data_IF_489378820600
#
_entry.id   IF_489378820600
#
_cell.length_a   1.000
_cell.length_b   1.000
_cell.length_c   1.000
_cell.angle_alpha   90.00
_cell.angle_beta   90.00
_cell.angle_gamma   90.00
#
_symmetry.space_group_name_H-M   'P 1'
#
loop_
_entity.id
_entity.type
_entity.pdbx_description
1 polymer ?
#
# COMPACT_ATOMS: atom_id res chain seq x y z
N UNK A 1 19.20 -48.20 -6.07
CA UNK A 1 18.81 -47.20 -6.62
C UNK A 1 17.40 -46.56 -6.97
N UNK A 2 16.34 -47.46 -7.59
CA UNK A 2 15.35 -47.63 -8.38
C UNK A 2 14.36 -47.64 -6.77
N UNK A 3 14.99 -48.54 -5.93
CA UNK A 3 13.77 -48.93 -4.73
C UNK A 3 13.32 -47.73 -3.70
N UNK A 4 14.23 -46.77 -4.02
CA UNK A 4 14.17 -45.45 -3.22
C UNK A 4 13.17 -44.20 -3.52
N UNK A 5 13.12 -44.51 -4.42
CA UNK A 5 12.09 -43.36 -5.39
C UNK A 5 10.70 -43.99 -5.57
N UNK A 6 10.67 -45.45 -5.57
CA UNK A 6 9.41 -46.21 -5.75
C UNK A 6 8.52 -45.76 -3.80
N UNK A 7 9.39 -45.89 -2.71
CA UNK A 7 8.95 -45.88 -1.91
C UNK A 7 8.72 -44.80 -0.80
N UNK A 8 9.35 -43.04 -2.09
CA UNK A 8 9.09 -42.29 -1.86
C UNK A 8 7.81 -41.94 -2.24
N UNK A 9 7.56 -42.10 -3.73
CA UNK A 9 6.07 -41.87 -4.08
C UNK A 9 5.02 -42.25 -3.27
N UNK A 10 5.12 -43.94 -2.13
CA UNK A 10 4.18 -44.43 -2.06
C UNK A 10 3.66 -43.59 -0.56
N UNK A 11 4.43 -42.87 0.00
CA UNK A 11 4.34 -41.74 1.26
C UNK A 11 3.66 -40.49 0.89
N UNK A 12 3.51 -40.05 -0.56
CA UNK A 12 2.82 -38.71 -0.81
C UNK A 12 1.52 -38.72 -1.17
N UNK A 13 0.73 -38.37 -1.02
CA UNK A 13 -0.81 -38.59 -0.84
C UNK A 13 -1.62 -38.92 -2.11
N UNK A 14 -2.53 -39.56 -2.52
CA UNK A 14 -2.99 -39.88 -3.65
C UNK A 14 -3.18 -38.81 -4.76
N UNK A 15 -2.84 -38.73 -5.73
CA UNK A 15 -2.79 -37.43 -7.08
C UNK A 15 -3.89 -36.82 -7.27
N UNK A 16 -5.26 -37.29 -6.26
CA UNK A 16 -5.93 -36.53 -6.56
C UNK A 16 -6.27 -35.09 -5.74
N UNK A 17 -5.35 -35.60 -4.07
CA UNK A 17 -5.23 -35.26 -3.31
C UNK A 17 -3.85 -34.11 -3.14
N UNK A 18 -3.39 -34.16 -4.16
CA UNK A 18 -1.59 -33.22 -4.14
C UNK A 18 -2.22 -32.13 -4.53
N UNK A 19 -1.75 -30.89 -3.93
CA UNK A 19 -1.86 -29.66 -4.73
C UNK A 19 -1.35 -29.54 -5.47
N UNK A 20 -2.05 -29.16 -6.54
CA UNK A 20 -1.65 -28.68 -8.07
C UNK A 20 0.08 -28.07 -7.67
N UNK A 21 1.23 -28.25 -8.44
CA UNK A 21 2.50 -27.15 -8.45
C UNK A 21 1.69 -26.01 -8.76
N UNK A 22 2.36 -24.60 -7.82
CA UNK A 22 1.65 -23.78 -8.49
C UNK A 22 2.72 -23.46 -9.78
N UNK A 23 4.01 -23.59 -9.69
CA UNK A 23 4.99 -23.35 -10.57
C UNK A 23 5.42 -24.89 -11.36
N UNK A 24 5.83 -24.83 -12.92
CA UNK A 24 6.53 -25.85 -13.49
C UNK A 24 7.42 -26.42 -12.57
N UNK A 25 7.54 -27.59 -12.82
CA UNK A 25 8.94 -28.20 -11.95
C UNK A 25 10.04 -28.56 -13.32
N UNK A 26 9.51 -28.45 -14.99
CA UNK A 26 10.60 -28.28 -15.69
C UNK A 26 11.81 -27.79 -15.42
N UNK A 27 11.89 -27.08 -14.70
CA UNK A 27 13.31 -25.72 -14.33
C UNK A 27 14.11 -26.60 -13.09
N UNK A 28 14.47 -27.10 -12.81
CA UNK A 28 15.22 -27.64 -11.82
C UNK A 28 15.92 -26.19 -10.69
N UNK A 29 16.14 -26.35 -9.45
CA UNK A 29 15.93 -25.32 -8.50
C UNK A 29 17.13 -24.27 -8.84
N UNK A 30 18.29 -24.79 -9.50
CA UNK A 30 18.96 -23.65 -9.99
C UNK A 30 18.98 -23.23 -11.33
N UNK A 31 17.98 -23.47 -12.62
CA UNK A 31 17.45 -23.02 -13.72
C UNK A 31 16.42 -21.69 -13.09
N UNK A 32 15.85 -22.59 -11.72
CA UNK A 32 14.53 -21.04 -11.26
C UNK A 32 15.51 -19.81 -10.93
N UNK A 33 15.91 -20.19 -9.80
CA UNK A 33 17.14 -19.29 -9.59
C UNK A 33 18.22 -18.61 -10.50
N UNK A 34 18.42 -18.93 -11.40
CA UNK A 34 19.12 -17.90 -12.69
C UNK A 34 17.81 -17.06 -13.04
N UNK A 35 17.01 -17.91 -13.42
CA UNK A 35 15.93 -17.45 -14.11
C UNK A 35 15.43 -16.14 -13.64
N UNK A 36 15.06 -16.29 -12.34
CA UNK A 36 14.66 -14.89 -11.28
C UNK A 36 15.87 -14.04 -10.97
N UNK A 37 17.08 -14.38 -10.88
CA UNK A 37 18.01 -13.21 -10.80
C UNK A 37 18.31 -12.75 -12.08
N UNK A 38 18.13 -13.21 -13.28
CA UNK A 38 18.50 -12.85 -14.98
C UNK A 38 18.32 -11.33 -14.95
N UNK A 39 17.24 -10.89 -14.69
CA UNK A 39 16.38 -9.24 -14.64
C UNK A 39 17.32 -8.58 -13.75
N UNK A 40 17.64 -8.69 -12.63
CA UNK A 40 18.79 -7.81 -11.93
C UNK A 40 20.27 -8.04 -12.10
N UNK A 41 20.77 -9.07 -13.03
CA UNK A 41 22.24 -9.55 -13.35
C UNK A 41 22.23 -8.30 -14.99
N UNK A 42 21.21 -8.80 -15.45
CA UNK A 42 21.40 -8.70 -16.91
C UNK A 42 21.15 -7.17 -17.86
N UNK A 43 21.39 -7.03 -18.40
CA UNK A 43 21.20 -5.51 -19.15
C UNK A 43 19.54 -5.01 -18.88
N UNK A 44 19.89 -3.67 -18.68
CA UNK A 44 18.76 -3.03 -18.04
C UNK A 44 17.87 -2.99 -20.15
N UNK A 45 16.73 -3.48 -19.87
CA UNK A 45 15.79 -3.34 -20.82
C UNK A 45 15.30 -1.70 -21.08
N UNK A 46 14.66 -1.56 -22.61
CA UNK A 46 14.40 0.14 -22.77
C UNK A 46 13.42 0.12 -21.96
N UNK A 47 12.37 -0.74 -21.94
CA UNK A 47 11.03 -0.18 -20.87
C UNK A 47 11.09 0.11 -19.86
N UNK A 48 12.78 -0.13 -19.25
CA UNK A 48 12.83 -0.08 -17.53
C UNK A 48 13.23 1.98 -17.84
N UNK A 49 14.05 2.43 -18.68
CA UNK A 49 14.66 3.98 -19.13
C UNK A 49 13.39 4.31 -19.64
N UNK A 50 12.38 3.92 -20.08
CA UNK A 50 11.11 4.54 -20.35
C UNK A 50 10.17 5.01 -19.47
N UNK A 51 10.29 4.10 -18.59
CA UNK A 51 9.77 4.43 -16.84
C UNK A 51 10.31 5.13 -16.27
N UNK A 52 11.35 5.16 -15.75
CA UNK A 52 12.10 5.11 -14.65
C UNK A 52 12.58 6.77 -14.80
N UNK A 53 13.06 7.34 -16.36
CA UNK A 53 13.51 9.12 -16.58
C UNK A 53 12.04 9.71 -15.99
N UNK A 54 10.98 9.74 -16.25
CA UNK A 54 9.73 10.34 -16.11
C UNK A 54 9.56 9.98 -14.70
N UNK A 55 9.61 8.93 -14.20
CA UNK A 55 9.13 8.73 -12.50
C UNK A 55 10.70 9.54 -11.46
N UNK A 56 11.58 9.35 -12.26
CA UNK A 56 12.93 10.34 -11.30
C UNK A 56 12.75 11.68 -11.41
N UNK A 57 12.46 12.04 -12.53
CA UNK A 57 12.45 13.53 -13.11
C UNK A 57 11.16 14.29 -12.02
N UNK A 58 10.16 13.49 -11.88
CA UNK A 58 9.15 13.90 -11.10
C UNK A 58 9.81 13.97 -9.55
N UNK A 59 10.53 12.72 -9.07
CA UNK A 59 10.64 12.72 -7.74
C UNK A 59 12.07 13.40 -7.24
N UNK A 60 12.67 13.52 -8.47
CA UNK A 60 14.65 14.21 -8.04
C UNK A 60 14.02 15.94 -8.62
N UNK A 61 13.14 15.91 -9.13
CA UNK A 61 13.67 17.62 -9.75
C UNK A 61 12.18 18.58 -9.01
N UNK A 62 10.68 17.82 -9.51
CA UNK A 62 9.62 18.15 -9.38
C UNK A 62 8.89 18.56 -7.94
N UNK A 63 8.73 16.90 -7.52
CA UNK A 63 8.76 16.95 -5.84
C UNK A 63 9.82 17.95 -4.83
N UNK A 64 11.46 18.22 -4.85
CA UNK A 64 12.01 18.83 -4.11
C UNK A 64 12.03 20.53 -4.49
N UNK A 65 11.65 20.88 -5.83
CA UNK A 65 11.56 22.19 -6.26
C UNK A 65 10.32 22.69 -5.23
N UNK A 66 8.68 22.06 -5.50
CA UNK A 66 7.49 22.25 -5.00
C UNK A 66 7.60 22.09 -3.37
N UNK A 67 8.19 21.31 -2.83
CA UNK A 67 8.60 21.44 -1.31
C UNK A 67 9.42 22.82 -1.07
N UNK A 68 10.49 23.32 -1.36
CA UNK A 68 11.09 24.16 -1.33
C UNK A 68 10.45 25.19 -1.54
N UNK A 69 9.44 25.51 -2.60
CA UNK A 69 8.60 26.54 -2.59
C UNK A 69 7.47 27.05 -1.19
N UNK A 70 6.95 25.37 -0.97
CA UNK A 70 6.39 25.17 -0.04
C UNK A 70 6.30 25.67 1.52
N UNK A 71 7.50 25.11 2.04
CA UNK A 71 8.46 25.36 3.11
C UNK A 71 8.50 26.68 3.17
N UNK A 72 9.08 27.29 2.17
CA UNK A 72 9.48 28.87 1.94
C UNK A 72 8.70 29.44 2.12
N UNK A 73 7.13 29.74 1.06
CA UNK A 73 6.22 30.32 1.08
C UNK A 73 5.24 30.33 2.36
N UNK A 74 4.71 28.64 3.02
CA UNK A 74 4.34 28.32 3.63
C UNK A 74 2.88 27.55 3.18
N UNK A 75 1.58 27.26 3.85
CA UNK A 75 0.20 26.87 3.37
C UNK A 75 -0.49 26.93 2.69
N UNK A 76 -0.37 28.42 2.28
CA UNK A 76 -1.19 29.30 1.40
C UNK A 76 -0.84 28.84 0.08
N UNK A 77 -0.10 27.95 -0.64
CA UNK A 77 0.01 27.85 -2.02
C UNK A 77 -0.51 26.86 -2.09
N UNK A 78 -1.05 25.68 -1.30
CA UNK A 78 -2.16 24.99 -1.51
C UNK A 78 -3.57 25.46 -1.72
N UNK A 79 -4.15 25.02 -2.21
CA UNK A 79 -6.09 24.97 -1.86
C UNK A 79 -7.06 25.25 -1.25
N UNK A 80 -5.94 25.10 -0.05
CA UNK A 80 -6.45 24.95 1.47
C UNK A 80 -6.93 26.29 2.00
N UNK A 81 -8.52 26.23 2.69
CA UNK A 81 -8.97 27.74 2.66
C UNK A 81 -9.03 27.33 4.24
N UNK A 82 -10.40 28.39 4.83
CA UNK A 82 -10.79 28.35 6.76
C UNK A 82 -11.58 27.12 6.59
N UNK A 83 -12.59 26.60 5.98
CA UNK A 83 -13.21 25.28 6.51
C UNK A 83 -12.52 24.06 6.17
N UNK A 84 -11.76 24.49 5.16
CA UNK A 84 -10.94 23.02 4.15
C UNK A 84 -9.72 23.31 4.62
N UNK A 85 -9.36 23.09 5.94
CA UNK A 85 -7.97 23.20 6.70
C UNK A 85 -6.94 21.79 5.83
N UNK A 86 -7.86 20.64 5.50
CA UNK A 86 -7.21 19.47 5.03
C UNK A 86 -7.81 18.79 3.94
N UNK A 87 -6.88 19.62 2.65
CA UNK A 87 -6.91 19.05 1.15
C UNK A 87 -5.86 17.56 0.71
N UNK A 88 -5.64 18.07 -0.42
CA UNK A 88 -5.29 17.10 -0.78
C UNK A 88 -4.19 16.40 -0.50
N UNK A 89 -3.38 17.22 0.47
CA UNK A 89 -2.16 16.70 1.37
C UNK A 89 -2.96 16.25 2.33
N UNK A 90 -3.92 16.01 3.29
CA UNK A 90 -4.26 14.91 3.58
C UNK A 90 -4.75 13.66 3.52
N UNK A 91 -5.55 13.55 2.40
CA UNK A 91 -6.04 12.55 0.96
C UNK A 91 -5.10 12.09 0.57
N UNK A 92 -4.20 12.84 0.31
CA UNK A 92 -2.65 11.42 -0.36
C UNK A 92 -1.90 10.93 0.97
N UNK A 93 -2.08 11.47 2.21
CA UNK A 93 -1.35 11.40 3.34
C UNK A 93 -2.11 9.59 3.06
N UNK A 94 -3.81 9.80 3.37
CA UNK A 94 -4.45 8.61 4.04
C UNK A 94 -4.82 7.60 2.83
N UNK A 95 -4.55 7.94 1.27
CA UNK A 95 -4.58 7.22 0.37
C UNK A 95 -2.95 6.05 0.06
N UNK A 96 -1.81 7.08 0.47
CA UNK A 96 -0.74 6.39 0.97
C UNK A 96 -1.01 4.80 1.49
N UNK A 97 -0.94 5.38 2.91
CA UNK A 97 -1.57 4.55 3.98
C UNK A 97 -2.37 3.48 3.40
N UNK A 98 -3.25 3.01 3.04
CA UNK A 98 -4.08 2.78 2.09
C UNK A 98 -3.59 1.56 1.14
N UNK A 99 -2.80 2.31 0.60
CA UNK A 99 -2.40 1.05 -0.56
C UNK A 99 -0.72 0.51 0.24
N UNK A 100 -0.25 1.31 1.38
CA UNK A 100 0.68 0.32 2.03
C UNK A 100 0.16 -1.14 2.80
N UNK A 101 -1.21 -1.16 2.97
CA UNK A 101 -1.40 -2.00 3.86
C UNK A 101 -1.64 -3.22 3.42
N UNK A 102 -2.30 -3.23 2.23
CA UNK A 102 -2.35 -4.89 1.68
C UNK A 102 -0.71 -5.63 0.97
N UNK A 103 0.19 -4.88 1.12
CA UNK A 103 1.43 -5.54 1.07
C UNK A 103 1.94 -6.31 2.27
N UNK A 104 1.50 -5.88 3.35
CA UNK A 104 1.68 -6.42 4.66
C UNK A 104 0.68 -7.33 5.13
N UNK A 105 -0.41 -7.05 4.79
CA UNK A 105 -1.43 -8.27 4.80
C UNK A 105 -1.10 -9.40 3.62
N UNK A 106 -0.70 -9.52 2.58
CA UNK A 106 -0.29 -10.47 1.43
C UNK A 106 1.13 -11.50 2.29
N UNK A 107 1.84 -10.46 2.49
CA UNK A 107 3.32 -11.32 2.98
C UNK A 107 2.80 -11.66 4.33
N UNK A 108 2.78 -10.83 5.65
CA UNK A 108 2.55 -11.32 7.02
C UNK A 108 1.55 -12.17 7.59
N UNK A 109 -0.06 -12.32 7.29
CA UNK A 109 -1.21 -12.54 7.28
C UNK A 109 -0.83 -13.70 6.38
N UNK A 110 -0.37 -14.36 5.22
CA UNK A 110 -0.62 -15.28 4.30
C UNK A 110 0.73 -16.20 4.77
N UNK A 111 1.43 -15.67 5.40
CA UNK A 111 2.76 -16.54 6.31
C UNK A 111 2.01 -17.13 7.53
N UNK A 112 1.52 -16.53 8.15
CA UNK A 112 0.71 -17.36 9.45
C UNK A 112 -0.29 -18.12 9.41
N UNK A 113 -0.96 -17.89 8.03
CA UNK A 113 -2.12 -18.82 7.46
C UNK A 113 -1.28 -20.04 6.76
N UNK A 114 0.15 -19.86 6.91
CA UNK A 114 0.78 -20.91 5.88
C UNK A 114 0.17 -21.03 4.48
N UNK A 115 -0.23 -20.18 3.47
CA UNK A 115 -0.12 -19.71 2.19
C UNK A 115 0.41 -19.68 1.60
N UNK A 116 0.97 -21.16 0.94
CA UNK A 116 2.15 -20.87 0.24
C UNK A 116 2.52 -20.44 -1.19
N UNK A 117 1.16 -20.01 -1.86
CA UNK A 117 1.12 -18.91 -3.09
C UNK A 117 1.88 -17.49 -2.56
N UNK A 118 1.81 -17.19 -1.52
CA UNK A 118 2.39 -15.57 -1.21
C UNK A 118 4.20 -15.26 -1.61
N UNK A 119 4.72 -16.44 -2.03
CA UNK A 119 6.50 -16.60 -1.87
C UNK A 119 6.43 -16.00 -3.39
N UNK A 120 5.47 -16.07 -4.35
CA UNK A 120 5.66 -15.57 -5.79
C UNK A 120 5.14 -13.81 -5.53
N UNK A 121 4.54 -13.55 -4.83
CA UNK A 121 4.16 -11.86 -4.65
C UNK A 121 4.48 -11.16 -3.65
N UNK A 122 4.68 -11.81 -2.30
CA UNK A 122 5.14 -11.17 -1.25
C UNK A 122 6.52 -10.34 -1.40
N UNK A 123 7.23 -10.67 -2.02
CA UNK A 123 8.38 -9.26 -2.31
C UNK A 123 8.00 -8.57 -2.90
N UNK A 124 7.40 -8.65 -3.98
CA UNK A 124 6.90 -7.20 -4.51
C UNK A 124 6.13 -6.17 -3.62
N UNK A 125 4.90 -6.98 -2.98
CA UNK A 125 3.86 -6.34 -1.63
C UNK A 125 4.63 -5.65 -0.62
N UNK A 126 5.51 -6.60 -0.31
CA UNK A 126 6.51 -5.76 1.03
C UNK A 126 7.19 -4.74 0.50
N UNK A 127 7.72 -4.19 -0.77
CA UNK A 127 8.42 -3.65 -1.39
C UNK A 127 7.30 -1.81 -1.56
N UNK A 128 6.31 -2.60 -1.87
CA UNK A 128 5.18 -1.42 -2.22
C UNK A 128 4.54 -0.95 -1.12
N UNK A 129 4.57 -1.93 0.04
CA UNK A 129 4.14 -1.52 1.57
C UNK A 129 5.67 -0.22 2.13
N UNK A 130 6.67 -0.44 1.79
CA UNK A 130 8.01 0.56 2.44
C UNK A 130 7.60 1.72 1.70
N UNK A 131 7.98 1.16 0.35
CA UNK A 131 8.14 3.05 -0.24
C UNK A 131 6.63 3.66 0.00
N UNK A 132 5.28 3.12 -0.15
CA UNK A 132 4.13 3.86 0.43
C UNK A 132 4.27 4.40 1.73
N UNK A 133 4.62 3.75 2.98
CA UNK A 133 4.45 4.36 3.90
C UNK A 133 5.55 4.97 3.81
N UNK A 134 6.76 4.94 3.21
CA UNK A 134 7.87 6.79 3.22
C UNK A 134 7.16 7.65 2.46
N UNK A 135 6.10 7.25 1.72
CA UNK A 135 5.47 8.73 0.73
C UNK A 135 4.14 8.85 1.82
N UNK A 136 3.76 8.06 2.81
CA UNK A 136 2.33 8.74 3.45
C UNK A 136 3.30 9.03 4.67
N UNK A 137 4.52 9.27 5.22
CA UNK A 137 5.07 9.97 6.00
C UNK A 137 5.77 11.53 5.76
N UNK A 138 5.51 11.68 4.49
CA UNK A 138 6.27 12.59 4.01
C UNK A 138 4.87 13.60 3.88
N UNK A 139 3.41 13.70 3.69
CA UNK A 139 2.48 14.16 3.92
C UNK A 139 2.49 14.98 5.85
N UNK A 140 2.66 14.20 6.61
CA UNK A 140 2.36 14.93 7.84
C UNK A 140 3.11 15.99 8.25
N UNK A 141 4.69 15.83 8.21
CA UNK A 141 5.96 16.68 7.87
C UNK A 141 5.54 18.15 6.86
N UNK A 142 5.20 17.71 5.58
CA UNK A 142 4.86 19.02 4.57
C UNK A 142 3.82 19.93 5.02
N UNK A 143 2.23 18.94 6.12
CA UNK A 143 1.12 19.72 5.93
C UNK A 143 1.62 20.36 6.88
N UNK A 144 2.40 20.78 8.24
CA UNK A 144 2.55 21.84 9.02
C UNK A 144 2.87 22.68 8.53
N UNK A 145 3.36 22.77 7.06
CA UNK A 145 4.20 24.32 6.48
C UNK A 145 5.31 24.76 6.97
N UNK A 146 5.49 24.14 7.77
CA UNK A 146 7.43 24.79 8.39
C UNK A 146 7.93 23.60 9.24
N UNK A 147 8.60 22.65 8.21
CA UNK A 147 9.23 21.54 9.01
C UNK A 147 9.62 21.59 9.95
N UNK A 148 10.15 22.45 10.68
CA UNK A 148 11.12 22.45 11.70
C UNK A 148 10.37 23.15 12.82
N UNK A 149 8.82 22.99 12.53
CA UNK A 149 7.38 22.97 13.79
C UNK A 149 7.18 21.37 13.85
N UNK A 150 7.52 20.54 12.79
CA UNK A 150 7.14 19.07 13.43
C UNK A 150 7.11 18.33 14.57
N UNK A 151 8.29 19.40 15.00
CA UNK A 151 8.40 18.53 16.59
C UNK A 151 7.41 18.94 17.90
N UNK A 152 6.37 19.78 17.55
CA UNK A 152 5.28 19.90 18.03
C UNK A 152 4.83 18.31 18.26
N UNK A 153 4.53 17.49 17.03
CA UNK A 153 4.10 16.11 17.05
C UNK A 153 4.49 15.53 17.82
N UNK A 154 5.73 15.74 18.39
CA UNK A 154 6.73 14.89 18.99
C UNK A 154 5.98 14.74 20.56
N UNK A 155 6.60 13.19 21.86
CA UNK A 155 5.66 13.37 23.16
C UNK A 155 7.27 14.36 23.47
N UNK A 156 7.78 15.90 23.28
CA UNK A 156 8.71 16.32 24.02
C UNK A 156 7.94 17.82 24.24
N UNK A 157 8.04 18.27 25.46
CA UNK A 157 7.31 19.49 25.56
C UNK A 157 7.81 20.75 24.55
N UNK A 158 6.86 21.98 24.27
CA UNK A 158 7.07 22.87 23.93
C UNK A 158 8.10 23.79 24.41
N UNK A 159 8.62 24.48 23.82
CA UNK A 159 9.64 26.18 24.26
C UNK A 159 8.78 26.75 25.84
N UNK A 160 7.54 26.98 25.88
CA UNK A 160 7.18 27.23 27.26
C UNK A 160 6.62 26.07 28.36
N UNK A 161 7.19 24.63 28.23
CA UNK A 161 7.25 23.77 29.06
C UNK A 161 5.80 22.91 28.79
N UNK A 162 4.72 23.17 27.88
CA UNK A 162 3.76 22.43 27.72
C UNK A 162 3.55 20.98 27.05
N UNK A 163 3.27 20.31 27.38
CA UNK A 163 3.17 19.04 26.58
C UNK A 163 2.07 18.95 25.77
N UNK A 164 2.72 17.90 24.57
CA UNK A 164 1.67 17.76 23.43
C UNK A 164 0.04 16.88 24.05
N UNK A 165 -1.18 17.05 23.42
CA UNK A 165 -2.41 16.93 23.66
C UNK A 165 -1.76 14.91 23.94
N UNK A 166 -2.30 14.13 24.52
CA UNK A 166 -1.74 12.85 23.90
C UNK A 166 -3.10 12.09 24.16
N UNK A 167 -4.76 12.48 24.48
CA UNK A 167 -5.17 12.27 23.90
C UNK A 167 -5.70 12.61 22.56
N UNK A 168 -5.05 13.52 21.65
CA UNK A 168 -4.97 13.67 20.27
C UNK A 168 -4.50 12.30 19.12
N UNK A 169 -5.69 12.20 18.82
CA UNK A 169 -5.63 10.83 17.73
C UNK A 169 -4.03 11.22 16.79
N UNK A 170 -3.96 12.22 16.01
CA UNK A 170 -2.94 13.13 15.44
C UNK A 170 -1.70 12.88 15.96
N UNK A 171 -1.43 12.83 17.51
CA UNK A 171 -0.32 12.26 17.69
C UNK A 171 0.18 10.97 18.06
N UNK A 172 -0.98 9.68 17.89
CA UNK A 172 -1.05 8.80 18.04
C UNK A 172 -0.23 8.59 16.72
N UNK A 173 -1.04 9.11 15.45
CA UNK A 173 -0.53 8.80 14.26
C UNK A 173 0.86 9.02 13.95
N UNK A 174 1.60 9.95 14.80
CA UNK A 174 3.23 10.00 15.08
C UNK A 174 3.98 8.20 14.96
N UNK A 175 3.46 7.78 16.03
CA UNK A 175 3.64 6.71 17.04
C UNK A 175 3.27 5.69 15.56
N UNK A 176 2.05 5.11 15.31
CA UNK A 176 1.50 4.54 14.29
C UNK A 176 2.22 4.34 12.85
N UNK A 177 2.36 5.69 12.37
CA UNK A 177 3.66 5.42 10.77
C UNK A 177 4.51 5.41 11.05
N UNK A 178 5.50 5.95 11.60
CA UNK A 178 7.02 5.72 12.19
C UNK A 178 7.15 3.95 12.47
N UNK A 179 6.56 3.64 13.83
CA UNK A 179 6.73 2.19 14.04
C UNK A 179 6.09 1.21 12.55
N UNK A 180 5.38 1.63 11.86
CA UNK A 180 5.03 0.56 10.63
C UNK A 180 6.03 1.25 9.54
N UNK A 181 6.80 2.13 9.78
CA UNK A 181 7.70 1.89 8.63
C UNK A 181 8.79 1.59 9.07
N UNK A 182 8.91 1.25 9.91
CA UNK A 182 10.31 0.39 10.84
C UNK A 182 10.25 -0.57 10.82
N UNK A 183 8.79 -1.40 11.30
CA UNK A 183 8.27 -2.69 11.30
C UNK A 183 8.37 -2.79 9.86
N UNK A 184 7.68 -2.50 8.77
CA UNK A 184 7.74 -2.96 7.41
C UNK A 184 8.87 -2.73 6.84
N UNK A 185 9.74 -1.95 7.33
CA UNK A 185 11.07 -1.99 6.45
C UNK A 185 12.11 -3.05 7.08
N UNK A 186 11.90 -3.39 8.67
CA UNK A 186 12.48 -4.85 8.99
C UNK A 186 12.27 -6.09 8.58
N UNK A 187 10.97 -6.29 8.46
CA UNK A 187 10.46 -7.60 8.14
C UNK A 187 10.57 -7.74 6.41
N UNK A 188 10.78 -6.65 5.86
CA UNK A 188 11.17 -7.01 3.97
C UNK A 188 12.84 -6.86 4.29
N UNK A 189 13.53 -5.86 5.15
CA UNK A 189 15.15 -6.56 5.02
C UNK A 189 15.49 -7.92 5.34
N UNK A 190 14.94 -8.46 6.91
CA UNK A 190 14.58 -9.91 7.05
C UNK A 190 14.81 -10.97 6.09
N UNK A 191 13.80 -10.47 5.49
CA UNK A 191 13.03 -11.52 3.93
C UNK A 191 14.18 -11.47 2.92
N UNK A 192 14.30 -10.11 2.80
CA UNK A 192 15.15 -10.36 1.83
C UNK A 192 16.86 -10.50 1.87
N UNK A 193 17.58 -10.95 2.88
CA UNK A 193 18.45 -11.53 3.81
C UNK A 193 18.96 -12.82 2.97
N UNK A 194 18.21 -13.83 2.98
CA UNK A 194 18.83 -14.98 1.83
C UNK A 194 18.75 -14.64 0.70
N UNK A 195 17.99 -13.90 0.13
CA UNK A 195 18.08 -13.79 -1.19
C UNK A 195 19.12 -12.80 -1.65
N UNK A 196 19.24 -11.69 -0.95
CA UNK A 196 20.59 -10.70 -1.23
C UNK A 196 22.04 -11.45 -0.70
N UNK A 197 22.33 -12.92 -0.34
CA UNK A 197 23.47 -13.86 -0.47
C UNK A 197 23.23 -14.51 -1.44
N UNK A 198 22.51 -15.09 -2.13
CA UNK A 198 21.97 -15.77 -3.30
C UNK A 198 22.75 -14.65 -4.59
N UNK A 199 21.97 -13.63 -4.06
CA UNK A 199 22.79 -12.71 -5.13
C UNK A 199 24.27 -12.06 -5.19
N UNK A 200 24.91 -12.17 -4.16
CA UNK A 200 25.79 -12.04 -3.70
C UNK A 200 26.67 -13.18 -4.07
N UNK A 201 26.44 -14.91 -4.33
CA UNK A 201 27.23 -15.54 -4.86
C UNK A 201 27.14 -15.28 -6.59
N UNK A 202 26.12 -14.69 -7.17
CA UNK A 202 25.78 -14.95 -8.62
C UNK A 202 26.31 -13.82 -9.31
N UNK A 203 26.55 -12.56 -8.30
CA UNK A 203 27.08 -11.43 -9.01
C UNK A 203 28.26 -11.09 -9.76
N UNK A 204 27.90 -10.37 -11.05
CA UNK A 204 29.36 -10.99 -11.63
C UNK A 204 30.07 -9.11 -11.67
N UNK A 205 29.71 -8.16 -11.13
CA UNK A 205 30.58 -7.33 -10.46
C UNK A 205 31.25 -6.95 -9.10
N UNK A 206 32.71 -6.85 -8.88
CA UNK A 206 32.97 -7.05 -7.69
C UNK A 206 32.48 -6.19 -6.74
N UNK A 207 31.42 -4.68 -7.19
CA UNK A 207 31.42 -3.52 -6.60
C UNK A 207 29.61 -4.55 -5.93
N UNK A 208 28.45 -4.89 -6.99
CA UNK A 208 27.46 -5.82 -6.44
C UNK A 208 27.59 -6.86 -5.28
N UNK A 209 28.73 -7.66 -6.13
CA UNK A 209 29.28 -8.96 -4.93
C UNK A 209 29.74 -8.09 -3.53
N UNK A 210 30.49 -7.32 -3.44
CA UNK A 210 30.33 -6.58 -2.04
C UNK A 210 29.36 -6.09 -1.45
N UNK A 211 28.49 -5.32 -2.27
CA UNK A 211 27.00 -4.56 -1.64
C UNK A 211 26.33 -5.49 -1.56
N UNK A 212 26.01 -6.45 -2.29
CA UNK A 212 25.01 -7.95 -1.66
C UNK A 212 25.58 -8.52 -0.33
N UNK A 213 26.68 -8.79 -0.45
CA UNK A 213 27.42 -9.48 0.59
C UNK A 213 27.25 -8.18 2.14
N UNK A 214 27.52 -6.97 2.16
CA UNK A 214 27.02 -6.00 3.15
C UNK A 214 25.80 -6.56 3.70
N UNK A 215 24.57 -6.22 2.28
CA UNK A 215 23.61 -6.35 3.11
C UNK A 215 22.84 -8.05 3.17
N UNK A 216 23.68 -8.72 2.98
CA UNK A 216 23.32 -10.49 3.37
C UNK A 216 23.73 -10.33 5.14
N UNK A 217 24.63 -9.89 5.62
CA UNK A 217 25.15 -9.74 7.07
C UNK A 217 25.32 -10.87 7.71
N UNK A 218 26.62 -11.67 6.63
CA UNK A 218 27.54 -12.97 6.96
C UNK A 218 26.55 -14.17 6.51
N UNK A 219 25.35 -14.08 6.03
CA UNK A 219 24.14 -15.51 5.65
C UNK A 219 25.71 -16.37 4.68
N UNK A 220 24.96 -18.17 5.22
CA UNK A 220 25.54 -18.81 4.99
C UNK A 220 24.68 -19.95 4.36
N UNK A 221 23.23 -19.78 4.81
CA UNK A 221 22.74 -20.85 4.17
C UNK A 221 22.61 -21.77 5.09
N UNK A 222 23.18 -22.06 6.27
CA UNK A 222 23.50 -23.05 7.80
C UNK A 222 22.02 -23.38 8.66
N UNK A 223 21.93 -24.29 9.02
CA UNK A 223 20.83 -25.23 9.92
C UNK A 223 19.99 -23.68 11.07
N UNK A 224 21.14 -22.90 11.47
CA UNK A 224 21.36 -22.41 12.64
C UNK A 224 20.34 -21.27 11.84
N UNK A 225 21.15 -21.10 10.76
CA UNK A 225 20.52 -19.21 10.31
C UNK A 225 19.19 -19.35 9.60
N UNK A 226 18.91 -20.25 8.97
CA UNK A 226 17.46 -20.55 8.92
C UNK A 226 16.72 -20.61 9.98
N UNK A 227 16.92 -21.99 11.02
CA UNK A 227 16.05 -21.63 12.39
C UNK A 227 16.13 -20.52 12.29
N UNK A 228 17.00 -19.27 13.06
CA UNK A 228 16.98 -17.68 13.18
C UNK A 228 16.06 -17.19 12.40
N UNK A 229 16.38 -17.20 11.40
CA UNK A 229 15.33 -16.44 10.18
C UNK A 229 13.76 -16.77 10.40
N UNK A 230 13.55 -18.00 10.16
CA UNK A 230 11.90 -18.54 10.67
C UNK A 230 11.51 -17.92 11.93
N UNK A 231 11.88 -18.39 12.80
CA UNK A 231 11.58 -17.58 14.22
C UNK A 231 11.93 -15.90 14.09
N UNK A 232 12.62 -15.00 13.78
CA UNK A 232 12.49 -13.60 13.39
C UNK A 232 11.45 -12.94 12.74
N UNK A 233 11.29 -14.11 11.17
CA UNK A 233 10.00 -13.70 10.29
C UNK A 233 9.00 -14.12 11.07
N UNK A 234 8.75 -14.87 11.62
CA UNK A 234 6.83 -15.42 12.49
C UNK A 234 7.00 -14.10 13.36
N UNK A 235 7.75 -13.93 13.60
CA UNK A 235 7.86 -12.43 14.99
C UNK A 235 7.47 -11.44 14.73
N UNK A 236 8.00 -11.42 13.54
CA UNK A 236 7.64 -9.70 12.76
C UNK A 236 6.57 -9.79 11.80
N UNK A 237 6.31 -10.84 11.12
CA UNK A 237 4.87 -11.73 10.61
C UNK A 237 3.89 -11.28 11.60
N UNK A 238 3.44 -11.50 12.87
CA UNK A 238 2.88 -11.44 13.71
C UNK A 238 2.90 -9.55 14.09
N UNK A 239 3.81 -9.56 14.48
CA UNK A 239 3.66 -7.58 14.75
C UNK A 239 3.29 -6.94 13.73
N UNK A 240 3.88 -7.08 12.38
CA UNK A 240 3.54 -6.26 11.09
C UNK A 240 2.16 -6.78 10.86
N UNK A 241 1.37 -8.11 10.77
CA UNK A 241 -0.15 -8.32 10.72
C UNK A 241 -1.12 -7.49 12.16
N UNK A 242 -0.84 -7.22 13.09
CA UNK A 242 -1.25 -6.28 13.87
C UNK A 242 -1.02 -4.62 14.02
N UNK A 243 -0.07 -4.35 13.12
CA UNK A 243 0.03 -3.33 12.87
C UNK A 243 -0.90 -2.79 12.05
N UNK A 244 -1.08 -3.70 10.58
CA UNK A 244 -1.92 -3.29 9.60
C UNK A 244 -3.05 -2.72 10.11
N UNK A 245 -3.82 -3.47 11.37
CA UNK A 245 -5.34 -3.05 12.08
C UNK A 245 -5.11 -2.20 12.37
N UNK A 246 -3.62 -1.50 12.95
CA UNK A 246 -3.97 -0.38 14.46
C UNK A 246 -3.51 1.22 13.74
N UNK A 247 -3.06 0.58 12.89
CA UNK A 247 -2.47 2.35 12.28
C UNK A 247 -3.38 2.71 11.19
N UNK A 248 -4.13 1.74 10.40
CA UNK A 248 -5.49 2.33 9.84
C UNK A 248 -6.55 3.16 10.97
N UNK A 249 -6.64 2.23 12.07
CA UNK A 249 -7.95 2.20 12.85
C UNK A 249 -7.64 3.80 13.39
N UNK A 250 -6.15 4.27 14.02
CA UNK A 250 -5.82 4.95 14.38
C UNK A 250 -5.53 6.39 13.10
N UNK A 251 -5.71 6.07 12.57
CA UNK A 251 -5.92 7.25 11.03
C UNK A 251 -7.43 7.42 10.94
N UNK A 252 -8.26 6.12 11.30
CA UNK A 252 -9.62 6.41 11.31
C UNK A 252 -10.19 7.15 12.30
N UNK A 253 -9.77 7.02 13.41
CA UNK A 253 -9.68 8.24 15.10
C UNK A 253 -9.58 9.13 14.65
N UNK A 254 -8.66 9.66 13.64
CA UNK A 254 -8.56 11.09 13.60
C UNK A 254 -10.16 11.69 12.73
N UNK A 255 -10.72 11.26 12.55
CA UNK A 255 -11.88 11.23 11.83
C UNK A 255 -13.20 10.91 12.98
N UNK A 256 -13.22 9.99 12.98
CA UNK A 256 -14.34 9.09 14.15
C UNK A 256 -13.87 9.92 15.75
N UNK A 257 -13.05 10.67 16.16
CA UNK A 257 -13.02 11.62 17.79
C UNK A 257 -13.33 12.75 17.47
N UNK A 258 -13.35 13.18 16.27
CA UNK A 258 -13.63 14.85 15.82
C UNK A 258 -15.24 15.19 15.91
N UNK A 259 -16.33 16.28 15.98
CA UNK A 259 -17.32 16.48 16.57
C UNK A 259 -17.78 16.94 15.21
N UNK A 260 -17.00 16.73 13.84
CA UNK A 260 -17.85 17.39 12.49
C UNK A 260 -19.01 16.33 12.25
N UNK A 261 -20.10 16.78 11.50
CA UNK A 261 -20.85 15.70 10.64
C UNK A 261 -20.54 15.29 9.53
N UNK A 262 -20.29 13.87 9.47
CA UNK A 262 -20.17 12.97 8.41
C UNK A 262 -18.64 12.38 8.98
N UNK A 263 -18.27 12.90 9.74
CA UNK A 263 -16.73 12.03 10.61
C UNK A 263 -17.20 11.55 12.22
N UNK A 264 -17.97 11.37 12.68
CA UNK A 264 -18.08 11.43 14.13
C UNK A 264 -18.84 10.34 14.54
N UNK A 265 -18.13 9.17 13.94
CA UNK A 265 -18.50 7.64 13.26
C UNK A 265 -18.22 6.58 13.87
N UNK A 266 -18.42 6.02 14.96
CA UNK A 266 -18.06 4.56 15.49
C UNK A 266 -17.47 3.48 14.58
N UNK A 267 -17.68 3.57 13.09
CA UNK A 267 -17.68 2.78 11.99
C UNK A 267 -16.16 2.98 11.63
N UNK A 268 -16.18 4.25 11.36
CA UNK A 268 -14.38 4.76 11.08
C UNK A 268 -13.67 3.99 10.67
N UNK A 269 -12.50 3.40 12.55
CA UNK A 269 -11.77 2.83 12.02
C UNK A 269 -11.69 1.32 11.94
N UNK A 270 -12.87 0.80 11.86
CA UNK A 270 -12.90 -0.36 11.04
C UNK A 270 -13.04 -0.08 9.25
N UNK A 271 -13.73 0.94 9.11
CA UNK A 271 -14.02 1.57 7.72
C UNK A 271 -12.28 1.37 7.03
N UNK A 272 -11.79 2.84 7.52
CA UNK A 272 -10.29 2.99 7.29
C UNK A 272 -9.30 2.00 6.77
N UNK A 273 -9.81 0.43 8.34
CA UNK A 273 -8.93 -0.71 7.46
C UNK A 273 -9.38 -1.82 6.48
N UNK A 274 -10.45 -1.79 6.28
CA UNK A 274 -11.53 -2.42 4.96
C UNK A 274 -10.69 -1.69 3.62
N UNK A 275 -10.63 0.09 3.76
CA UNK A 275 -10.80 0.35 2.47
C UNK A 275 -9.00 0.62 2.23
N UNK A 276 -8.42 0.71 3.08
CA UNK A 276 -6.60 0.23 2.99
C UNK A 276 -6.41 -1.23 2.75
N UNK A 277 -7.36 -2.26 3.03
CA UNK A 277 -6.52 -3.61 2.34
C UNK A 277 -7.00 -3.04 1.00
N UNK A 278 -8.39 -2.81 0.79
CA UNK A 278 -8.93 -2.87 -0.87
C UNK A 278 -8.20 -2.06 -1.62
N UNK A 279 -7.82 -0.98 -1.64
CA UNK A 279 -6.69 0.31 -1.96
C UNK A 279 -5.74 -1.24 -2.44
N UNK A 280 -4.82 -1.41 -1.31
CA UNK A 280 -3.76 -1.97 -1.38
C UNK A 280 -3.78 -3.74 -2.69
N UNK A 281 -5.02 -4.06 -2.29
CA UNK A 281 -5.07 -5.56 -3.50
C UNK A 281 -5.23 -4.74 -5.03
N UNK A 282 -5.80 -3.58 -5.17
CA UNK A 282 -6.11 -3.13 -6.01
C UNK A 282 -4.72 -2.45 -6.43
N UNK A 283 -3.77 -2.14 -5.87
CA UNK A 283 -2.16 -1.15 -6.06
C UNK A 283 -1.55 -2.61 -6.29
N UNK A 284 -1.34 -4.49 -5.69
CA UNK A 284 -0.84 -5.01 -6.32
C UNK A 284 -1.30 -5.31 -7.24
N UNK A 285 -2.68 -5.46 -8.03
CA UNK A 285 -3.13 -5.92 -9.12
C UNK A 285 -2.23 -4.41 -10.41
N UNK A 286 -2.23 -3.55 -9.92
CA UNK A 286 -1.28 -2.75 -10.92
C UNK A 286 -0.48 -2.61 -10.92
N UNK A 287 0.53 -3.39 -9.98
CA UNK A 287 2.14 -3.64 -9.79
C UNK A 287 2.58 -4.94 -10.51
N UNK A 288 1.54 -6.15 -10.48
CA UNK A 288 1.93 -7.51 -10.15
C UNK A 288 1.48 -7.85 -11.85
N UNK A 289 0.83 -7.35 -12.44
CA UNK A 289 0.82 -7.47 -13.82
C UNK A 289 1.65 -6.52 -15.31
N UNK A 290 1.73 -5.89 -14.73
CA UNK A 290 2.67 -5.17 -15.57
C UNK A 290 4.09 -5.97 -15.45
N UNK A 291 4.64 -6.06 -14.18
CA UNK A 291 5.68 -6.93 -13.77
C UNK A 291 5.82 -8.29 -14.18
N UNK A 292 4.52 -9.14 -13.92
CA UNK A 292 4.56 -10.68 -14.98
C UNK A 292 5.38 -10.33 -15.94
N UNK A 293 4.68 -9.52 -16.79
CA UNK A 293 5.06 -9.61 -18.45
C UNK A 293 6.32 -8.69 -18.82
N UNK A 294 6.71 -7.58 -18.19
CA UNK A 294 8.14 -6.66 -18.47
C UNK A 294 9.27 -7.75 -17.97
N UNK A 295 8.74 -8.34 -17.25
CA UNK A 295 10.15 -9.52 -16.71
C UNK A 295 10.16 -10.78 -16.55
N UNK A 296 9.15 -10.88 -17.56
CA UNK A 296 9.19 -12.53 -18.24
C UNK A 296 8.74 -13.46 -16.80
N UNK A 297 7.80 -12.58 -15.85
CA UNK A 297 8.01 -13.65 -14.50
C UNK A 297 6.60 -14.87 -15.11
N UNK A 298 6.06 -15.11 -16.38
CA UNK A 298 4.44 -15.94 -16.07
C UNK A 298 4.64 -17.45 -16.00
N UNK A 299 5.71 -17.67 -15.87
CA UNK A 299 5.50 -18.97 -15.17
C UNK A 299 5.94 -18.97 -13.53
N UNK A 300 5.93 -18.35 -12.84
CA UNK A 300 5.97 -18.21 -11.47
C UNK A 300 4.66 -17.26 -10.90
N UNK A 301 4.48 -16.23 -11.67
CA UNK A 301 3.03 -15.25 -11.21
C UNK A 301 2.03 -16.24 -12.28
N UNK A 302 1.65 -17.00 -11.79
CA UNK A 302 0.74 -17.69 -13.02
C UNK A 302 -0.61 -17.08 -12.57
N UNK A 303 -1.76 -17.50 -13.57
CA UNK A 303 -2.94 -16.76 -13.75
C UNK A 303 -3.55 -17.37 -12.61
N UNK A 304 -3.46 -18.35 -12.03
CA UNK A 304 -3.92 -18.97 -10.56
C UNK A 304 -3.60 -17.79 -9.46
N UNK A 305 -2.45 -16.94 -9.09
CA UNK A 305 -1.55 -16.02 -8.09
C UNK A 305 -3.14 -15.15 -8.27
N UNK A 306 -3.28 -14.35 -9.75
CA UNK A 306 -3.99 -13.41 -9.47
C UNK A 306 -5.20 -13.65 -9.64
N UNK A 307 -6.05 -14.85 -10.08
CA UNK A 307 -7.30 -14.89 -9.56
C UNK A 307 -7.56 -15.07 -8.07
N UNK A 308 -6.79 -15.37 -7.17
CA UNK A 308 -6.87 -14.88 -5.65
C UNK A 308 -6.42 -14.07 -5.08
N UNK A 309 -5.74 -13.05 -5.87
CA UNK A 309 -5.90 -11.66 -5.15
C UNK A 309 -7.06 -10.76 -5.80
N UNK A 310 -7.74 -11.50 -7.02
CA UNK A 310 -9.20 -10.82 -7.50
C UNK A 310 -9.96 -11.30 -6.40
N UNK A 311 -10.39 -12.61 -5.86
CA UNK A 311 -11.08 -12.75 -4.65
C UNK A 311 -11.08 -12.39 -3.97
N UNK A 312 -10.03 -12.40 -3.01
CA UNK A 312 -9.80 -11.00 -2.16
C UNK A 312 -10.32 -9.45 -2.20
N UNK A 313 -9.76 -9.19 -3.53
CA UNK A 313 -10.27 -7.84 -4.14
C UNK A 313 -11.87 -7.69 -3.74
N UNK A 314 -12.65 -8.84 -4.41
CA UNK A 314 -14.26 -9.22 -4.07
C UNK A 314 -14.31 -9.02 -2.70
N UNK A 315 -14.03 -9.65 -1.93
CA UNK A 315 -14.45 -9.76 -0.85
C UNK A 315 -14.49 -8.21 -0.33
N UNK A 316 -13.06 -7.94 -0.34
CA UNK A 316 -13.10 -6.43 0.11
C UNK A 316 -14.03 -5.55 -0.15
N UNK A 317 -14.34 -5.69 -1.40
CA UNK A 317 -15.38 -5.30 -2.42
C UNK A 317 -16.95 -4.96 -1.75
N UNK A 318 -16.88 -6.17 -1.32
CA UNK A 318 -18.14 -6.47 -0.60
C UNK A 318 -18.22 -5.83 0.86
N UNK A 319 -17.42 -5.85 1.60
CA UNK A 319 -17.22 -5.18 2.92
C UNK A 319 -16.95 -3.74 2.80
N UNK A 320 -16.84 -3.29 1.72
CA UNK A 320 -17.08 -1.64 1.39
C UNK A 320 -18.55 -1.39 0.57
N UNK A 321 -18.82 -1.90 0.11
CA UNK A 321 -20.28 -1.87 -0.17
C UNK A 321 -21.44 -1.87 0.88
N UNK A 322 -20.81 -2.86 1.64
CA UNK A 322 -21.65 -3.22 3.05
C UNK A 322 -21.61 -1.86 4.16
N UNK A 323 -20.27 -1.40 4.38
CA UNK A 323 -20.30 -0.02 4.83
C UNK A 323 -20.59 1.20 4.40
N UNK A 324 -20.60 1.25 3.25
CA UNK A 324 -21.50 2.16 2.50
C UNK A 324 -22.79 2.35 2.78
N UNK A 325 -23.71 1.53 2.51
CA UNK A 325 -25.03 0.73 2.75
C UNK A 325 -25.14 1.65 4.16
N UNK A 326 -24.37 1.14 5.16
CA UNK A 326 -24.40 1.06 6.60
C UNK A 326 -24.30 2.70 7.26
N UNK A 327 -23.13 3.12 6.66
CA UNK A 327 -23.09 4.54 6.33
C UNK A 327 -24.55 5.54 6.64
N UNK A 328 -24.89 5.34 5.17
CA UNK A 328 -26.45 5.97 5.08
C UNK A 328 -27.33 5.78 5.45
N UNK A 329 -26.99 4.35 5.82
CA UNK A 329 -28.04 4.02 6.75
C UNK A 329 -28.77 4.72 8.11
N UNK A 330 -27.28 4.67 8.62
CA UNK A 330 -27.35 5.41 10.39
C UNK A 330 -27.48 6.91 10.18
N UNK A 331 -26.81 7.56 8.30
CA UNK A 331 -27.00 8.78 8.74
C UNK A 331 -28.85 9.29 8.33
N UNK A 332 -29.35 8.42 7.67
CA UNK A 332 -31.13 8.67 7.65
C UNK A 332 -31.62 7.97 8.89
N UNK A 333 -31.23 7.05 9.52
CA UNK A 333 -32.09 6.49 11.02
C UNK A 333 -31.59 7.40 12.15
N UNK A 334 -30.78 7.77 12.49
CA UNK A 334 -30.80 8.33 13.47
C UNK A 334 -31.31 10.03 13.75
N UNK A 335 -31.92 10.77 12.23
CA UNK A 335 -32.99 11.44 12.29
C UNK A 335 -32.01 12.82 12.67
N UNK A 336 -30.67 12.88 12.75
CA UNK A 336 -29.58 14.25 12.61
C UNK A 336 -29.94 14.63 11.24
N UNK A 337 -30.27 15.62 11.60
CA UNK A 337 -30.55 16.71 10.25
C UNK A 337 -29.10 16.89 9.46
N UNK A 338 -27.85 17.34 10.32
CA UNK A 338 -26.33 17.68 10.11
C UNK A 338 -26.25 16.27 9.48
N UNK A 339 -26.09 15.20 9.60
CA UNK A 339 -25.32 14.02 8.66
C UNK A 339 -26.23 13.95 7.82
N UNK A 340 -27.40 13.91 7.88
CA UNK A 340 -28.64 13.73 6.98
C UNK A 340 -28.23 14.67 5.77
N UNK A 341 -27.73 15.89 6.00
CA UNK A 341 -27.13 16.92 5.14
C UNK A 341 -25.99 16.58 4.50
N UNK A 342 -25.01 16.08 5.24
CA UNK A 342 -23.37 15.87 4.51
C UNK A 342 -23.69 14.26 3.57
N UNK A 343 -24.30 13.49 3.71
CA UNK A 343 -24.53 12.42 3.31
C UNK A 343 -25.42 12.34 2.16
N UNK A 344 -26.23 13.35 2.06
CA UNK A 344 -27.41 13.72 0.91
C UNK A 344 -26.38 15.09 0.02
N UNK A 345 -25.53 15.23 0.56
CA UNK A 345 -24.72 16.40 -0.43
C UNK A 345 -23.41 15.56 -1.19
N UNK A 346 -23.19 14.41 -0.48
CA UNK A 346 -22.29 13.99 -1.24
C UNK A 346 -22.64 13.18 -2.23
N UNK A 347 -23.87 13.05 -2.80
CA UNK A 347 -24.64 12.31 -4.03
C UNK A 347 -25.02 13.05 -5.14
N UNK A 348 -25.48 14.30 -4.06
CA UNK A 348 -26.86 15.11 -4.81
C UNK A 348 -26.71 16.51 -4.37
N UNK A 349 -25.19 16.68 -4.34
CA UNK A 349 -24.61 18.82 -3.89
C UNK A 349 -24.38 19.34 -5.23
N UNK A 350 -24.39 19.70 -4.90
CA UNK A 350 -23.79 21.24 -6.29
C UNK A 350 -22.06 20.51 -6.48
N UNK A 351 -21.49 20.51 -5.71
CA UNK A 351 -20.21 20.45 -5.92
C UNK A 351 -19.42 19.46 -6.06
N UNK A 352 -19.43 18.46 -4.98
CA UNK A 352 -18.32 17.41 -5.14
C UNK A 352 -19.91 15.81 -5.31
N UNK A 353 -20.97 16.01 -5.49
CA UNK A 353 -21.60 14.56 -5.94
C UNK A 353 -20.94 13.98 -6.96
N UNK A 354 -19.92 14.25 -7.92
CA UNK A 354 -19.02 13.65 -8.73
C UNK A 354 -18.08 12.44 -7.99
N UNK A 355 -17.70 13.24 -6.72
CA UNK A 355 -16.80 12.37 -5.82
C UNK A 355 -17.90 11.25 -4.98
N UNK A 356 -19.01 11.62 -4.81
CA UNK A 356 -19.65 10.28 -4.07
C UNK A 356 -20.47 9.25 -5.09
N UNK A 357 -20.56 9.17 -6.51
CA UNK A 357 -20.57 8.76 -7.30
C UNK A 357 -19.83 8.07 -8.05
N UNK A 358 -18.21 8.28 -7.78
CA UNK A 358 -16.83 7.73 -8.52
C UNK A 358 -17.02 6.47 -7.00
N UNK A 359 -16.92 6.74 -6.09
CA UNK A 359 -16.74 6.19 -4.53
C UNK A 359 -17.54 5.09 -4.97
N UNK A 360 -19.37 5.18 -4.85
CA UNK A 360 -20.23 4.08 -5.01
C UNK A 360 -19.80 3.02 -5.87
N UNK A 361 -19.94 3.92 -7.64
CA UNK A 361 -19.59 2.92 -8.70
C UNK A 361 -18.66 1.86 -8.62
N UNK A 362 -17.28 2.88 -8.51
CA UNK A 362 -16.11 1.82 -8.62
C UNK A 362 -15.74 1.63 -7.41
N UNK A 363 -15.79 1.68 -5.75
CA UNK A 363 -15.36 0.93 -5.06
C UNK A 363 -16.21 -0.37 -4.39
N UNK A 364 -18.17 -0.16 -4.62
CA UNK A 364 -18.86 -1.04 -4.69
C UNK A 364 -19.60 -1.97 -5.52
N UNK A 365 -19.20 -1.20 -7.00
CA UNK A 365 -19.75 -1.69 -8.22
C UNK A 365 -18.90 -2.61 -8.52
N UNK A 366 -18.44 -1.88 -9.15
CA UNK A 366 -16.90 -2.34 -10.09
C UNK A 366 -16.02 -3.75 -9.88
N UNK A 367 -15.60 -3.98 -8.18
CA UNK A 367 -15.10 -5.20 -7.81
C UNK A 367 -16.74 -6.46 -8.10
N UNK A 368 -17.58 -5.95 -7.81
CA UNK A 368 -18.76 -7.37 -7.91
C UNK A 368 -18.38 -7.76 -9.62
N UNK A 369 -17.59 -7.43 -10.32
CA UNK A 369 -17.50 -8.37 -12.09
C UNK A 369 -16.43 -9.40 -11.17
N UNK A 370 -15.64 -9.13 -10.63
CA UNK A 370 -14.63 -10.59 -10.85
C UNK A 370 -15.54 -11.86 -9.99
N UNK A 371 -16.98 -11.68 -9.80
CA UNK A 371 -18.00 -12.81 -9.25
C UNK A 371 -18.03 -13.70 -10.40
N UNK A 372 -17.41 -12.93 -12.12
CA UNK A 372 -17.41 -14.04 -13.14
C UNK A 372 -16.25 -14.45 -13.55
N UNK A 373 -15.69 -15.60 -13.57
CA UNK A 373 -14.49 -16.59 -14.15
C UNK A 373 -14.34 -15.77 -15.54
N UNK A 374 -14.99 -15.26 -16.49
CA UNK A 374 -14.31 -14.60 -17.64
C UNK A 374 -13.57 -13.46 -17.04
N UNK A 375 -14.36 -12.79 -16.02
CA UNK A 375 -13.35 -11.15 -15.99
C UNK A 375 -12.18 -11.21 -15.07
N UNK A 376 -11.95 -12.56 -14.21
CA UNK A 376 -10.89 -13.05 -13.88
C UNK A 376 -10.12 -14.06 -14.62
N UNK A 377 -10.05 -14.26 -15.95
CA UNK A 377 -8.92 -14.66 -16.75
C UNK A 377 -8.54 -13.62 -17.87
N UNK A 378 -9.21 -12.50 -17.93
CA UNK A 378 -9.19 -11.22 -18.68
C UNK A 378 -7.85 -10.09 -17.51
N UNK A 379 -6.47 -10.23 -18.03
CA UNK A 379 -5.20 -9.32 -17.10
C UNK A 379 -5.24 -8.06 -17.94
N UNK A 380 -5.97 -7.67 -18.95
CA UNK A 380 -6.07 -6.28 -19.27
C UNK A 380 -7.57 -5.61 -18.31
N UNK A 381 -8.37 -6.51 -18.36
CA UNK A 381 -9.70 -5.87 -17.50
C UNK A 381 -9.47 -5.84 -16.39
N UNK A 382 -8.56 -7.01 -15.60
CA UNK A 382 -8.08 -6.93 -14.33
C UNK A 382 -7.29 -5.72 -14.03
N UNK A 383 -6.58 -5.27 -14.98
CA UNK A 383 -5.71 -4.29 -14.59
C UNK A 383 -6.63 -3.11 -14.85
N UNK A 384 -7.29 -2.62 -15.31
CA UNK A 384 -8.25 -1.52 -15.43
C UNK A 384 -9.02 -1.65 -14.82
N UNK A 385 -9.73 -2.42 -13.75
CA UNK A 385 -10.24 -2.24 -12.55
C UNK A 385 -9.77 -2.15 -11.66
N UNK A 386 -8.61 -2.88 -11.54
CA UNK A 386 -7.52 -2.53 -10.43
C UNK A 386 -6.90 -0.67 -10.38
N UNK A 387 -6.52 -0.14 -11.67
CA UNK A 387 -6.46 1.44 -11.36
C UNK A 387 -7.63 1.97 -11.33
N UNK A 388 -8.91 1.91 -11.72
CA UNK A 388 -10.22 2.19 -11.44
C UNK A 388 -10.49 2.50 -9.67
N UNK A 389 -10.12 1.55 -8.84
CA UNK A 389 -9.82 1.00 -7.70
C UNK A 389 -9.40 2.17 -6.99
N UNK A 390 -7.92 1.77 -7.55
CA UNK A 390 -7.22 3.03 -6.79
C UNK A 390 -7.71 4.36 -6.55
N UNK A 391 -8.48 4.66 -7.69
CA UNK A 391 -8.70 6.37 -8.25
C UNK A 391 -10.09 6.11 -7.12
N UNK A 392 -11.20 5.22 -7.32
CA UNK A 392 -12.23 5.02 -6.42
C UNK A 392 -12.10 5.52 -5.44
N UNK A 393 -10.89 4.43 -4.49
CA UNK A 393 -10.55 4.67 -3.24
C UNK A 393 -9.65 6.35 -2.67
N UNK A 394 -9.10 6.95 -3.71
CA UNK A 394 -8.81 8.53 -3.59
C UNK A 394 -10.09 9.10 -3.50
N UNK A 395 -10.92 9.07 -4.61
CA UNK A 395 -11.51 9.98 -4.37
C UNK A 395 -12.74 9.63 -3.11
N UNK A 396 -13.09 8.25 -2.71
CA UNK A 396 -13.47 8.27 -1.22
C UNK A 396 -12.66 8.95 -0.35
N UNK A 397 -11.49 9.30 0.10
CA UNK A 397 -11.28 10.15 1.20
C UNK A 397 -11.47 11.48 0.29
N UNK A 398 -11.18 12.04 -0.37
CA UNK A 398 -11.79 13.00 -0.87
C UNK A 398 -12.97 13.62 -0.56
N UNK A 399 -13.99 12.83 -0.74
CA UNK A 399 -15.64 12.61 0.07
C UNK A 399 -15.52 13.07 1.38
N UNK A 400 -14.75 11.70 2.35
CA UNK A 400 -15.12 11.77 3.49
C UNK A 400 -14.53 13.41 3.98
N UNK A 401 -13.21 14.09 3.45
CA UNK A 401 -11.83 14.40 3.93
C UNK A 401 -13.02 16.42 3.28
N UNK A 402 -12.77 16.49 2.37
CA UNK A 402 -13.39 17.96 1.83
C UNK A 402 -14.70 17.99 1.72
N UNK A 403 -15.45 16.99 1.06
CA UNK A 403 -16.58 16.83 0.99
C UNK A 403 -18.12 17.03 2.46
N UNK A 404 -17.15 17.08 3.53
CA UNK A 404 -17.23 17.12 5.01
C UNK A 404 -17.24 18.21 5.22
N UNK A 405 -15.65 18.89 5.12
CA UNK A 405 -15.21 20.29 5.66
C UNK A 405 -15.79 21.18 4.77
N UNK A 406 -16.09 20.93 3.73
CA UNK A 406 -16.59 22.37 2.93
C UNK A 406 -17.74 23.35 3.53
N UNK A 407 -18.60 22.51 4.14
CA UNK A 407 -19.88 22.81 4.65
C UNK A 407 -19.92 22.46 6.00
N UNK A 408 -19.02 23.07 6.85
CA UNK A 408 -18.89 22.84 8.20
C UNK A 408 -20.55 23.16 9.16
N UNK A 409 -20.57 23.62 10.31
CA UNK A 409 -21.83 24.27 11.40
C UNK A 409 -21.94 25.69 10.88
N UNK A 410 -20.97 25.83 10.58
CA UNK A 410 -20.90 28.09 10.26
C UNK A 410 -21.26 27.99 8.65
N UNK A 411 -22.33 28.48 8.40
CA UNK A 411 -22.64 28.72 6.23
C UNK A 411 -22.35 30.04 6.23
N UNK A 412 -21.81 30.77 7.25
CA UNK A 412 -21.04 32.07 6.95
C UNK A 412 -19.09 31.26 6.53
N UNK A 413 -18.98 30.36 6.43
CA UNK A 413 -17.40 29.69 6.41
C UNK A 413 -17.55 29.02 5.02
N UNK A 414 -19.08 28.40 4.75
CA UNK A 414 -18.85 27.71 3.78
C UNK A 414 -18.15 28.25 2.31
N UNK A 415 -17.03 27.09 2.30
CA UNK A 415 -16.18 27.44 0.53
C UNK A 415 -15.98 26.63 -0.20
N UNK A 416 -15.80 26.48 -1.37
CA UNK A 416 -15.47 25.23 -2.28
C UNK A 416 -13.94 25.32 -1.75
N UNK A 417 -13.60 24.02 -2.25
CA UNK A 417 -12.06 23.79 -2.50
C UNK A 417 -11.21 23.23 -4.13
N UNK A 418 -10.55 23.74 -4.19
CA UNK A 418 -9.70 23.81 -5.43
C UNK A 418 -8.92 23.11 -5.34
N UNK A 419 -8.08 22.54 -5.50
CA UNK A 419 -6.73 22.18 -5.74
C UNK A 419 -5.84 23.33 -6.29
N UNK A 420 -4.50 23.51 -6.15
CA UNK A 420 -3.51 24.25 -6.69
C UNK A 420 -2.43 23.23 -7.45
N UNK A 421 -2.10 23.62 -8.48
CA UNK A 421 -1.09 23.14 -9.31
C UNK A 421 -0.06 22.93 -8.37
N UNK A 422 0.86 23.51 -7.44
CA UNK A 422 1.46 22.63 -6.41
C UNK A 422 0.57 21.14 -5.55
N UNK A 423 -0.53 21.48 -5.39
CA UNK A 423 -1.22 20.16 -4.66
C UNK A 423 -0.95 19.41 -5.68
N UNK A 424 -1.01 19.69 -7.00
CA UNK A 424 -1.53 18.47 -8.48
C UNK A 424 0.25 18.04 -8.40
N UNK A 425 1.00 18.87 -8.24
CA UNK A 425 2.39 18.49 -8.42
C UNK A 425 2.97 17.93 -7.54
N UNK A 426 2.66 18.37 -6.06
CA UNK A 426 3.33 17.66 -5.40
C UNK A 426 2.71 15.74 -5.20
N UNK A 427 1.42 15.85 -5.61
CA UNK A 427 0.72 14.02 -5.79
C UNK A 427 1.64 13.45 -6.44
N UNK A 428 1.69 14.41 -8.13
CA UNK A 428 2.75 13.86 -8.89
C UNK A 428 3.57 13.46 -8.64
N UNK A 429 4.63 14.21 -8.01
CA UNK A 429 5.81 14.24 -7.43
C UNK A 429 5.98 12.98 -6.38
N UNK A 430 4.97 12.64 -5.26
CA UNK A 430 5.01 11.19 -4.63
C UNK A 430 5.10 9.84 -5.74
N UNK A 431 4.15 9.96 -6.50
CA UNK A 431 4.08 8.90 -7.35
C UNK A 431 5.02 9.08 -7.73
N UNK A 432 5.89 9.49 -8.51
CA UNK A 432 7.22 9.79 -9.29
C UNK A 432 8.30 9.04 -7.99
N UNK A 433 8.02 9.76 -6.68
CA UNK A 433 9.51 9.14 -6.22
C UNK A 433 9.06 7.17 -5.72
N UNK A 434 7.49 7.24 -5.18
CA UNK A 434 7.01 5.98 -5.07
C UNK A 434 7.33 4.88 -6.37
N UNK A 435 6.99 5.29 -7.84
CA UNK A 435 7.19 4.56 -8.92
C UNK A 435 9.24 4.72 -9.04
N UNK A 436 9.70 5.27 -8.59
CA UNK A 436 11.12 5.52 -9.12
C UNK A 436 11.93 4.44 -8.07
N UNK A 437 11.71 4.62 -6.52
CA UNK A 437 11.96 3.31 -5.75
C UNK A 437 11.51 2.00 -6.13
N UNK A 438 10.87 1.76 -6.27
CA UNK A 438 9.94 0.64 -6.85
C UNK A 438 10.52 0.21 -8.10
N UNK A 439 10.66 1.05 -9.40
CA UNK A 439 12.04 0.31 -10.61
C UNK A 439 13.04 0.02 -9.99
N UNK A 440 13.87 0.91 -9.03
CA UNK A 440 14.98 0.44 -8.67
C UNK A 440 15.06 -0.34 -7.74
N UNK A 441 13.94 -1.03 -6.81
CA UNK A 441 13.75 -2.36 -6.17
C UNK A 441 13.57 -3.41 -7.64
N UNK A 442 12.92 -3.19 -8.61
CA UNK A 442 13.07 -4.38 -9.30
C UNK A 442 13.92 -4.44 -10.24
N UNK A 443 15.41 -3.75 -10.81
CA UNK A 443 16.66 -3.44 -11.05
C UNK A 443 17.59 -4.28 -10.29
N UNK A 444 17.45 -3.96 -9.14
CA UNK A 444 18.29 -4.20 -8.40
C UNK A 444 18.08 -5.32 -7.15
N UNK A 445 17.07 -5.82 -6.88
CA UNK A 445 16.69 -6.81 -6.08
C UNK A 445 15.99 -7.83 -6.75
N UNK A 446 15.94 -9.30 -6.18
CA UNK A 446 14.82 -10.01 -6.63
C UNK A 446 13.12 -9.69 -6.22
N UNK A 447 12.70 -9.81 -6.95
CA UNK A 447 11.08 -9.36 -6.79
C UNK A 447 10.41 -10.59 -6.45
N UNK A 448 10.46 -11.39 -6.38
CA UNK A 448 10.22 -12.55 -5.93
C UNK A 448 11.05 -13.35 -5.00
N UNK A 449 10.18 -14.14 -3.70
CA UNK A 449 11.71 -14.67 -3.06
C UNK A 449 11.99 -16.10 -3.55
N UNK A 450 13.33 -15.88 -4.01
CA UNK A 450 14.19 -17.11 -4.26
C UNK A 450 14.78 -18.22 -3.23
N UNK A 451 14.55 -17.48 -2.44
CA UNK A 451 15.32 -18.36 -1.13
C UNK A 451 14.15 -19.50 -0.66
N UNK A 452 12.93 -18.84 -0.84
CA UNK A 452 11.99 -19.99 -0.06
C UNK A 452 11.23 -20.83 -1.10
#
# INVERSE_FOLDING_TARGET
>A
MPDTMANLNALLPPPELRRPKLVPAERGLGGLTDHLTAFAEGRTPRWWWVLFVPAALFAAVVLPLLLVYQISTGIGVWGNNQPVAWGWDIINFVWWVGVAHAGTLISAMLFLTRQHWRTAIGRAAEAMTVFSVAMAGLYPAIHTGRVWFDWFLFPIPTANGNWPQFRSPLMWDVFAVNTYLMVSTLFWYVGLIPDLALMRDRAKTRVRKFLYGLFALGWTGSARHWHNYEKAYLVLSGLATLLVFTVSSIVGMDFATSQLAGWHETIFPFYFVAGAVFCGFGMVLVLLIPLRKLCHLEDVITPRHIDKVCKMTLLMGCVMAYIYVTEFFIAWYTGNPYDAWIFGHRLFGRQYWYGGWIMILVNASLPQLFWFKRVRQNLKLIFLIAVLINIGMWFERFVIIVGSLYQDFLPANWRAYFPTWVDIGTYAGTLGAFFTMYLLFVRFLPVIAVAE
#
